data_IF_310379464693
#
_entry.id   IF_310379464693
#
_cell.length_a   1.000
_cell.length_b   1.000
_cell.length_c   1.000
_cell.angle_alpha   90.00
_cell.angle_beta   90.00
_cell.angle_gamma   90.00
#
_symmetry.space_group_name_H-M   'P 1'
#
loop_
_entity.id
_entity.type
_entity.pdbx_description
1 polymer ?
#
# COMPACT_ATOMS: atom_id res chain seq x y z
N UNK A 1 2.96 7.87 11.89
CA UNK A 1 2.74 6.67 11.72
C UNK A 1 1.81 5.82 12.84
N UNK A 2 0.50 5.39 12.42
CA UNK A 2 -0.56 4.63 13.35
C UNK A 2 0.30 3.21 13.12
N UNK A 3 0.81 2.61 13.18
CA UNK A 3 1.16 1.03 13.20
C UNK A 3 0.12 -0.07 13.06
N UNK A 4 -0.87 0.10 14.18
CA UNK A 4 -2.05 -0.37 13.67
C UNK A 4 -3.11 -0.29 13.02
N UNK A 5 -3.15 0.61 12.41
CA UNK A 5 -4.22 1.04 11.45
C UNK A 5 -3.54 0.62 9.74
N UNK A 6 -2.40 0.83 9.79
CA UNK A 6 -1.69 0.44 8.35
C UNK A 6 -1.57 -1.05 8.71
N UNK A 7 -1.16 -1.48 9.92
CA UNK A 7 -1.43 -3.65 9.46
C UNK A 7 -3.28 -3.48 9.61
N UNK A 8 -3.89 -2.78 9.67
CA UNK A 8 -5.39 -3.15 8.99
C UNK A 8 -5.86 -2.86 7.72
N UNK A 9 -4.79 -1.31 7.29
CA UNK A 9 -5.10 -1.60 6.01
C UNK A 9 -4.70 -2.52 4.96
N UNK A 10 -3.57 -3.13 5.37
CA UNK A 10 -2.83 -4.27 4.83
C UNK A 10 -3.56 -5.44 4.98
N UNK A 11 -4.17 -5.72 6.26
CA UNK A 11 -4.63 -6.84 6.00
C UNK A 11 -6.23 -6.58 5.16
N UNK A 12 -6.92 -5.50 5.09
CA UNK A 12 -7.97 -5.50 4.38
C UNK A 12 -7.62 -5.74 3.13
N UNK A 13 -6.48 -5.36 2.48
CA UNK A 13 -5.78 -5.20 1.02
C UNK A 13 -5.72 -6.60 0.57
N UNK A 14 -5.37 -7.35 1.38
CA UNK A 14 -5.55 -8.99 1.26
C UNK A 14 -5.91 -9.31 1.23
N UNK A 15 -6.99 -9.28 1.82
CA UNK A 15 -8.52 -10.04 2.16
C UNK A 15 -9.88 -9.85 1.05
N UNK A 16 -9.42 -8.65 -0.28
CA UNK A 16 -9.71 -7.76 -1.16
C UNK A 16 -10.68 -6.91 -0.88
N UNK A 17 -10.77 -6.15 0.43
CA UNK A 17 -10.72 -5.28 0.92
C UNK A 17 -10.77 -3.51 0.51
N UNK A 18 -10.42 -3.94 -0.73
CA UNK A 18 -9.30 -2.42 -1.08
C UNK A 18 -10.15 -1.04 -0.71
N UNK A 19 -11.42 -0.87 -0.77
CA UNK A 19 -12.14 0.49 -0.65
C UNK A 19 -11.77 0.56 0.93
N UNK A 20 -11.98 -0.34 1.87
CA UNK A 20 -11.37 -0.31 3.35
C UNK A 20 -9.94 0.29 3.53
N UNK A 21 -8.92 -0.54 2.32
CA UNK A 21 -7.70 -0.27 2.63
C UNK A 21 -7.08 1.27 2.51
N UNK A 22 -8.15 1.74 1.45
CA UNK A 22 -7.66 3.23 0.95
C UNK A 22 -8.31 3.81 2.10
N UNK A 23 -9.66 4.00 2.40
CA UNK A 23 -10.09 5.10 3.86
C UNK A 23 -8.89 4.77 4.89
N UNK A 24 -8.69 3.97 5.56
CA UNK A 24 -7.39 3.85 6.48
C UNK A 24 -6.52 4.41 6.12
N UNK A 25 -5.92 3.86 4.75
CA UNK A 25 -4.42 4.41 4.42
C UNK A 25 -4.44 6.09 4.21
N UNK A 26 -5.70 6.89 3.67
CA UNK A 26 -5.35 8.43 3.39
C UNK A 26 -5.83 9.29 4.45
N UNK A 27 -5.62 8.26 5.51
CA UNK A 27 -6.13 9.12 7.06
C UNK A 27 -4.50 9.43 7.39
N UNK A 28 -3.48 8.99 6.58
CA UNK A 28 -2.22 8.92 7.10
C UNK A 28 -1.36 9.52 5.69
N UNK A 29 -0.05 10.62 5.62
CA UNK A 29 0.24 10.78 5.04
C UNK A 29 2.25 10.14 4.88
N UNK A 30 2.00 9.71 5.67
CA UNK A 30 3.68 8.78 5.95
C UNK A 30 3.99 7.58 4.79
N UNK A 31 5.12 7.93 4.49
CA UNK A 31 5.93 6.62 3.65
C UNK A 31 5.31 5.46 3.42
N UNK A 32 4.72 4.63 4.37
CA UNK A 32 4.01 3.44 4.45
C UNK A 32 2.48 3.70 4.25
N UNK A 33 1.76 4.60 4.49
CA UNK A 33 0.48 4.75 3.76
C UNK A 33 0.75 4.90 2.35
N UNK A 34 1.13 6.17 1.91
CA UNK A 34 1.67 5.80 0.45
C UNK A 34 1.83 5.09 -0.29
N UNK A 35 3.04 3.93 0.34
CA UNK A 35 3.15 2.25 -0.10
C UNK A 35 1.79 1.54 0.11
N UNK A 36 1.26 1.17 0.83
CA UNK A 36 -0.49 1.03 0.63
C UNK A 36 -1.35 1.44 -0.47
N UNK A 37 -1.13 2.78 -0.52
CA UNK A 37 -1.92 3.33 -1.35
C UNK A 37 -1.40 2.92 -3.23
N UNK A 38 0.12 2.94 -3.02
CA UNK A 38 0.53 2.75 -4.49
C UNK A 38 0.30 1.23 -4.91
N UNK A 39 0.16 0.38 -4.31
CA UNK A 39 0.01 -1.19 -4.51
C UNK A 39 -1.17 -1.62 -4.65
N UNK A 40 -2.43 -0.70 -4.15
CA UNK A 40 -3.80 -0.63 -4.22
C UNK A 40 -3.98 -0.54 -5.52
N UNK A 41 -3.43 0.91 -5.64
CA UNK A 41 -3.50 1.18 -7.46
C UNK A 41 -3.20 0.19 -8.57
N UNK A 42 -1.86 -0.40 -7.70
CA UNK A 42 -1.53 -1.74 -8.51
C UNK A 42 -2.30 -2.42 -9.35
N UNK A 43 -2.76 -2.88 -8.06
CA UNK A 43 -4.02 -3.79 -7.61
C UNK A 43 -4.78 -4.08 -9.04
N UNK A 44 -5.97 -2.31 -8.48
CA UNK A 44 -6.57 -1.94 -9.64
C UNK A 44 -6.61 -1.67 -10.93
N UNK A 45 -4.59 -1.95 -11.23
CA UNK A 45 -4.51 -1.56 -12.99
C UNK A 45 -4.46 -0.05 -12.87
N UNK A 46 -4.75 0.70 -12.38
CA UNK A 46 -3.99 2.16 -12.52
C UNK A 46 -2.55 2.05 -12.54
N UNK A 47 -2.12 2.26 -13.32
CA UNK A 47 -0.13 2.29 -13.07
C UNK A 47 0.15 3.81 -13.01
N UNK A 48 -0.82 4.21 -13.35
CA UNK A 48 -0.59 6.54 -13.07
C UNK A 48 -1.01 6.63 -12.13
N UNK A 49 -1.83 6.18 -11.32
CA UNK A 49 -1.90 6.74 -9.88
C UNK A 49 -0.90 6.00 -9.34
N UNK A 50 -0.94 4.81 -9.30
CA UNK A 50 0.38 3.68 -8.34
C UNK A 50 1.22 4.05 -8.90
N UNK A 51 1.70 4.94 -9.71
CA UNK A 51 3.30 5.56 -10.12
C UNK A 51 3.57 6.77 -9.21
N UNK A 52 2.58 7.04 -9.19
CA UNK A 52 1.94 8.86 -8.30
C UNK A 52 2.67 8.69 -6.88
N UNK A 53 1.84 7.50 -6.52
CA UNK A 53 2.10 7.16 -4.91
C UNK A 53 3.74 6.74 -4.75
N UNK A 54 3.70 5.64 -5.39
CA UNK A 54 5.25 5.02 -4.93
C UNK A 54 6.49 6.52 -5.02
N UNK A 55 5.85 7.24 -6.05
CA UNK A 55 7.04 8.62 -6.32
C UNK A 55 6.94 9.10 -4.68
N UNK A 56 5.97 8.99 -3.67
CA UNK A 56 5.87 9.65 -2.11
C UNK A 56 6.22 8.45 -1.17
N UNK A 57 7.28 7.32 -1.61
CA UNK A 57 7.56 6.49 -1.06
C UNK A 57 9.23 6.99 -0.35
N UNK A 58 9.60 6.26 0.58
CA UNK A 58 11.11 6.01 0.60
C UNK A 58 11.89 5.27 -0.48
N UNK A 59 11.47 5.70 -1.50
CA UNK A 59 12.33 4.84 -3.08
C UNK A 59 12.10 3.90 -2.98
N UNK A 60 10.77 3.21 -2.89
CA UNK A 60 9.75 2.09 -3.81
C UNK A 60 9.40 2.18 -4.92
N UNK A 61 9.09 1.26 -5.52
CA UNK A 61 9.39 1.34 -7.32
C UNK A 61 8.44 0.49 -7.79
N UNK A 62 7.42 0.79 -8.62
CA UNK A 62 6.41 -0.13 -9.06
C UNK A 62 6.76 -1.35 -9.60
N UNK A 63 7.91 -1.23 -9.99
CA UNK A 63 8.78 -2.74 -10.42
C UNK A 63 8.98 -3.97 -9.16
N UNK A 64 9.60 -3.10 -8.16
CA UNK A 64 10.58 -3.56 -6.89
C UNK A 64 9.72 -5.09 -6.84
N UNK A 65 8.22 -5.31 -7.08
CA UNK A 65 7.45 -6.53 -7.06
C UNK A 65 6.45 -6.65 -8.46
N UNK A 66 6.95 -7.72 -8.93
CA UNK A 66 6.34 -8.30 -10.10
C UNK A 66 4.56 -8.67 -9.13
N UNK A 67 4.38 -8.90 -8.25
CA UNK A 67 2.94 -9.43 -7.37
C UNK A 67 2.57 -8.65 -6.25
N UNK A 68 1.64 -7.95 -6.59
CA UNK A 68 1.61 -7.11 -5.01
C UNK A 68 0.89 -7.86 -4.11
N UNK A 69 0.77 -8.89 -3.81
CA UNK A 69 -0.29 -9.68 -2.28
C UNK A 69 1.38 -9.94 -1.95
N UNK A 70 2.37 -9.90 -2.35
CA UNK A 70 4.30 -10.47 -2.06
C UNK A 70 4.12 -9.06 -1.56
N UNK A 71 4.25 -8.02 -2.28
CA UNK A 71 4.48 -6.77 -2.03
C UNK A 71 3.91 -6.32 -0.90
N UNK A 72 2.06 -6.55 -0.79
CA UNK A 72 1.41 -6.19 0.53
C UNK A 72 1.89 -7.37 1.86
N UNK A 73 2.24 -8.18 1.32
CA UNK A 73 3.39 -9.33 2.65
C UNK A 73 4.21 -8.36 3.33
N UNK A 74 4.84 -8.57 2.13
CA UNK A 74 6.42 -7.05 2.69
C UNK A 74 5.89 -6.24 3.84
N UNK A 75 5.22 -5.37 2.97
CA UNK A 75 4.90 -4.01 3.93
C UNK A 75 3.97 -4.91 5.49
N UNK A 76 3.41 -5.16 5.65
CA UNK A 76 2.88 -6.32 6.52
C UNK A 76 4.07 -6.66 7.59
N UNK A 77 5.22 -7.45 6.97
CA UNK A 77 6.13 -7.82 7.47
C UNK A 77 7.33 -6.85 8.29
N UNK A 78 7.50 -5.50 7.63
CA UNK A 78 7.89 -4.44 7.73
C UNK A 78 7.26 -3.61 8.84
N UNK A 79 5.87 -3.57 9.15
CA UNK A 79 5.07 -3.02 9.83
C UNK A 79 5.10 -4.04 11.39
N UNK A 80 5.71 -5.53 11.74
CA UNK A 80 5.61 -5.93 12.73
C UNK A 80 6.95 -5.60 13.66
#
# INVERSE_FOLDING_TARGET
MNKADLLLAVEAALAGEWDKSHKIAQEYSDVTANWIHAVLHKIEGDVRNSNYWYARTAGKKYEDFSDATAELKAIKSYLN
#
